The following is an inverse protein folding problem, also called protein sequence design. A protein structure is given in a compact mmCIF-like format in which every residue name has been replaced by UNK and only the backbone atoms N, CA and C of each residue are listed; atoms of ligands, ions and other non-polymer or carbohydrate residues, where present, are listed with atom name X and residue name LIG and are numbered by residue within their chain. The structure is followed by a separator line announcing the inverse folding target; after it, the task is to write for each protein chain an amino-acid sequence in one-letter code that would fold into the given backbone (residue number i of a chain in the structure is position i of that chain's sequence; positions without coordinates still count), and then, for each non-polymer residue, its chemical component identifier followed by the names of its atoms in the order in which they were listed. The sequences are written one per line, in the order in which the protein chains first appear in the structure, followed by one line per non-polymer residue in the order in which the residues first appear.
data_IF_526534638783
#
_entry.id   IF_526534638783
#
_cell.length_a   1.000
_cell.length_b   1.000
_cell.length_c   1.000
_cell.angle_alpha   90.00
_cell.angle_beta   90.00
_cell.angle_gamma   90.00
#
_symmetry.space_group_name_H-M   'P 1'
#
loop_
_entity.id
_entity.type
_entity.pdbx_description
1 polymer ?
#
# COMPACT_ATOMS: atom_id res chain seq x y z
N UNK A 1 -8.26 -3.48 -0.08
CA UNK A 1 -6.96 -2.62 0.73
C UNK A 1 -6.32 -4.13 0.88
N UNK A 2 -4.57 -4.27 0.61
CA UNK A 2 -4.12 -5.45 0.91
C UNK A 2 -3.46 -5.54 2.61
N UNK A 3 -3.33 -6.26 3.20
CA UNK A 3 -2.50 -6.29 4.68
C UNK A 3 -1.41 -7.25 4.13
N UNK A 4 -0.32 -7.11 5.12
CA UNK A 4 1.18 -8.20 5.39
C UNK A 4 0.84 -8.19 6.76
N UNK A 5 1.21 -9.09 7.57
CA UNK A 5 1.87 -9.47 9.09
C UNK A 5 2.79 -10.41 8.84
N UNK A 6 4.30 -9.72 9.82
CA UNK A 6 4.94 -10.46 8.98
C UNK A 6 6.03 -9.87 10.41
N UNK A 7 7.43 -11.29 10.98
CA UNK A 7 7.96 -11.37 12.04
C UNK A 7 8.97 -10.22 11.93
N UNK A 8 9.62 -9.70 12.77
CA UNK A 8 11.03 -8.67 12.69
C UNK A 8 12.40 -9.15 12.14
N UNK A 9 12.08 -10.75 12.19
CA UNK A 9 13.11 -10.66 11.36
C UNK A 9 13.52 -10.39 10.22
N UNK A 10 14.63 -9.48 9.84
CA UNK A 10 15.40 -9.22 8.58
C UNK A 10 14.99 -9.55 7.17
N UNK A 11 15.01 -11.39 7.57
CA UNK A 11 14.59 -11.84 6.15
C UNK A 11 13.59 -11.49 5.18
N UNK A 12 12.27 -10.97 5.83
CA UNK A 12 11.44 -10.69 5.58
C UNK A 12 11.51 -9.53 5.19
N UNK A 13 12.38 -8.44 4.94
CA UNK A 13 12.08 -7.56 4.29
C UNK A 13 12.06 -7.23 2.86
N UNK A 14 13.07 -8.28 2.51
CA UNK A 14 12.73 -9.00 0.81
C UNK A 14 11.25 -9.38 0.69
N UNK A 15 10.36 -9.68 1.17
CA UNK A 15 8.96 -10.31 0.91
C UNK A 15 8.26 -8.70 0.77
N UNK A 16 8.49 -8.09 2.12
CA UNK A 16 7.89 -6.74 2.06
C UNK A 16 8.11 -5.44 1.02
N UNK A 17 9.12 -5.77 0.67
CA UNK A 17 10.19 -5.19 -0.68
C UNK A 17 8.98 -5.80 -1.95
N UNK A 18 9.44 -6.55 -2.01
CA UNK A 18 8.48 -6.91 -3.21
C UNK A 18 7.15 -6.87 -3.54
N UNK A 19 6.42 -7.00 -2.17
CA UNK A 19 5.11 -6.58 -1.88
C UNK A 19 4.70 -5.16 -1.91
N UNK A 20 5.57 -4.38 -2.07
CA UNK A 20 4.89 -2.97 -1.94
C UNK A 20 5.18 -2.20 -3.66
N UNK A 21 6.22 -3.13 -3.91
CA UNK A 21 6.68 -2.51 -5.55
C UNK A 21 5.65 -3.33 -6.23
N UNK A 22 5.53 -3.99 -5.81
CA UNK A 22 3.75 -5.08 -7.02
C UNK A 22 2.88 -4.22 -7.09
N UNK A 23 2.64 -3.46 -5.37
CA UNK A 23 1.38 -3.10 -5.53
C UNK A 23 1.38 -1.56 -5.78
N UNK A 24 2.65 -1.04 -6.25
CA UNK A 24 2.98 0.18 -6.98
C UNK A 24 2.41 0.41 -8.00
N UNK A 25 3.49 -0.66 -8.57
CA UNK A 25 3.25 -0.74 -10.22
C UNK A 25 1.86 -1.11 -11.11
N UNK A 26 1.48 -1.97 -9.93
CA UNK A 26 0.13 -2.56 -11.12
C UNK A 26 -0.86 -1.01 -10.42
N UNK A 27 -0.73 0.26 -9.69
CA UNK A 27 -1.29 0.87 -9.70
C UNK A 27 -0.39 2.08 -10.63
N UNK A 28 0.84 2.46 -11.44
CA UNK A 28 1.42 2.85 -12.62
C UNK A 28 2.10 4.06 -12.22
N UNK A 29 3.05 3.64 -10.90
CA UNK A 29 3.89 4.58 -10.32
C UNK A 29 5.03 4.65 -11.35
N UNK A 30 5.68 5.50 -11.46
CA UNK A 30 7.10 5.86 -12.07
C UNK A 30 8.10 4.54 -11.65
N UNK A 31 8.96 3.53 -11.85
CA UNK A 31 9.90 3.04 -11.76
C UNK A 31 10.98 3.41 -10.64
N UNK A 32 11.18 5.02 -10.98
CA UNK A 32 12.02 6.26 -9.76
C UNK A 32 11.30 6.10 -8.57
N UNK A 33 10.07 6.24 -9.08
CA UNK A 33 9.26 6.44 -7.61
C UNK A 33 8.84 5.39 -6.99
N UNK A 34 8.25 4.55 -7.35
CA UNK A 34 8.53 2.84 -6.58
C UNK A 34 9.50 2.45 -6.22
N UNK A 35 11.29 2.92 -6.02
CA UNK A 35 12.16 2.42 -5.95
C UNK A 35 12.46 3.47 -4.92
N UNK A 36 12.15 4.78 -4.59
CA UNK A 36 11.96 5.52 -3.81
C UNK A 36 11.27 5.16 -2.33
N UNK A 37 9.85 4.68 -3.34
CA UNK A 37 8.82 4.46 -2.00
C UNK A 37 9.02 2.99 -1.09
N UNK A 38 9.91 1.78 -1.89
CA UNK A 38 10.37 0.82 -1.54
C UNK A 38 11.29 1.37 -0.53
N UNK A 39 12.45 1.76 -0.85
CA UNK A 39 13.83 2.04 -0.16
C UNK A 39 13.27 2.74 1.07
N UNK A 40 12.36 3.55 1.48
CA UNK A 40 11.59 4.50 2.13
C UNK A 40 10.66 3.52 3.51
N UNK A 41 9.81 2.46 3.00
CA UNK A 41 9.24 1.72 3.93
C UNK A 41 10.24 0.66 4.41
N UNK A 42 11.53 0.24 3.43
CA UNK A 42 12.04 -0.93 3.57
C UNK A 42 13.00 0.17 5.10
N UNK A 43 13.53 1.12 5.12
CA UNK A 43 13.81 1.92 6.27
C UNK A 43 13.36 2.00 7.36
N UNK A 44 11.89 2.64 7.24
CA UNK A 44 10.73 2.48 7.74
C UNK A 44 10.74 1.18 9.14
N UNK A 45 10.49 0.29 8.50
CA UNK A 45 10.32 -1.55 9.29
C UNK A 45 11.88 -1.61 9.66
N UNK A 46 12.64 -1.24 8.68
CA UNK A 46 14.54 -2.01 9.64
C UNK A 46 14.39 -0.49 11.00
N UNK A 47 13.85 0.79 10.74
CA UNK A 47 13.44 1.84 12.00
C UNK A 47 12.92 0.78 13.34
N UNK A 48 11.79 0.29 12.65
CA UNK A 48 10.92 -0.66 13.69
C UNK A 48 12.01 -1.63 14.74
N UNK A 49 12.49 -2.77 13.72
CA UNK A 49 13.42 -3.59 14.16
C UNK A 49 14.36 -3.03 15.36
N UNK A 50 15.09 -2.03 14.93
CA UNK A 50 16.19 -1.49 15.48
C UNK A 50 15.95 -0.60 16.73
N UNK A 51 15.09 -0.04 16.55
CA UNK A 51 14.29 0.87 17.80
C UNK A 51 13.21 1.12 18.42
N UNK A 52 12.29 0.01 18.35
CA UNK A 52 10.80 -0.17 18.76
C UNK A 52 11.01 -1.59 19.63
N UNK A 53 11.77 -2.54 18.88
CA UNK A 53 11.97 -4.37 19.21
C UNK A 53 13.27 -4.56 19.54
N UNK A 54 14.27 -3.22 19.40
CA UNK A 54 15.78 -3.43 20.16
C UNK A 54 16.18 -4.56 19.01
N UNK A 55 15.85 -5.03 18.68
CA UNK A 55 16.50 -6.56 17.64
C UNK A 55 15.95 -7.27 17.89
N UNK A 56 15.46 -7.91 18.65
CA UNK A 56 14.07 -8.82 18.50
C UNK A 56 13.52 -9.10 17.05
N UNK A 57 13.73 -10.75 16.86
CA UNK A 57 13.15 -10.68 15.18
C UNK A 57 11.78 -11.56 15.20
N UNK A 58 10.86 -11.82 16.34
CA UNK A 58 9.65 -12.59 16.53
C UNK A 58 9.09 -11.62 17.06
N UNK A 59 9.13 -10.57 16.83
CA UNK A 59 7.90 -9.46 17.02
C UNK A 59 6.86 -9.39 15.81
N UNK A 60 5.66 -9.08 15.70
CA UNK A 60 4.96 -8.47 14.44
C UNK A 60 4.64 -7.06 14.43
N UNK A 61 5.12 -7.43 12.49
CA UNK A 61 5.01 -5.77 12.28
C UNK A 61 3.46 -5.62 11.31
N UNK A 62 2.66 -4.93 10.75
CA UNK A 62 2.04 -4.51 10.21
C UNK A 62 1.46 -3.97 9.17
N UNK A 63 1.87 -4.14 8.25
CA UNK A 63 1.97 -2.84 6.82
C UNK A 63 0.22 -3.61 6.04
N UNK A 64 -0.31 -2.16 5.91
CA UNK A 64 -1.39 -1.74 5.21
C UNK A 64 -1.19 -1.14 3.98
N UNK A 65 -1.53 -1.40 2.87
CA UNK A 65 -1.45 -1.07 1.49
C UNK A 65 -2.47 -0.07 1.20
N UNK A 66 -2.97 0.78 0.83
CA UNK A 66 -4.13 1.49 0.43
C UNK A 66 -4.06 2.01 -0.49
N UNK A 67 -5.21 2.40 -1.48
CA UNK A 67 -5.27 3.39 -2.40
C UNK A 67 -5.91 4.71 -1.68
N UNK A 68 -5.60 5.79 -2.01
CA UNK A 68 -5.91 6.90 -1.11
C UNK A 68 -6.72 7.86 -2.33
N UNK A 69 -7.21 8.51 -1.98
CA UNK A 69 -7.89 9.90 -3.40
C UNK A 69 -7.08 10.24 -4.08
N UNK A 70 -6.13 10.84 -3.65
CA UNK A 70 -4.74 11.35 -4.08
C UNK A 70 -3.28 10.90 -4.31
N UNK A 71 -3.49 9.55 -4.30
CA UNK A 71 -2.72 8.22 -4.66
C UNK A 71 -2.57 7.19 -4.24
N UNK A 72 -1.32 6.35 -3.29
CA UNK A 72 -1.36 5.53 -2.22
C UNK A 72 -1.33 5.90 -0.89
N UNK A 73 -1.18 5.28 0.38
CA UNK A 73 -1.11 5.37 1.65
C UNK A 73 -0.66 3.80 2.14
N UNK A 74 0.30 4.27 3.11
CA UNK A 74 0.88 3.05 3.47
C UNK A 74 0.58 3.12 5.17
N UNK A 75 0.22 1.95 6.09
CA UNK A 75 0.31 2.06 7.20
C UNK A 75 1.19 0.62 8.13
N UNK A 76 2.16 1.17 8.74
CA UNK A 76 3.43 0.49 9.12
C UNK A 76 2.69 0.55 10.91
N UNK A 77 2.59 -0.89 11.20
CA UNK A 77 2.35 -0.80 13.03
C UNK A 77 3.26 -1.50 13.50
N UNK A 78 3.83 -1.22 14.44
CA UNK A 78 4.51 -2.07 15.67
C UNK A 78 3.81 -1.94 16.63
N UNK A 79 4.03 -2.61 17.76
CA UNK A 79 3.36 -2.64 19.30
C UNK A 79 5.07 -2.77 20.28
N UNK A 80 6.14 -1.86 19.94
CA UNK A 80 7.35 -2.03 20.53
C UNK A 80 7.50 -0.86 21.72
N UNK A 81 8.36 -0.62 21.68
CA UNK A 81 8.96 0.85 22.93
C UNK A 81 8.19 2.17 21.88
N UNK A 82 7.76 3.12 22.54
CA UNK A 82 7.75 4.31 21.50
C UNK A 82 8.35 5.16 21.26
N UNK A 83 9.47 5.79 20.26
CA UNK A 83 10.15 6.87 20.33
C UNK A 83 9.75 7.80 20.71
N UNK A 84 10.40 8.17 21.64
CA UNK A 84 10.65 9.66 22.15
C UNK A 84 10.12 11.02 21.24
N UNK A 85 9.04 11.65 21.51
CA UNK A 85 8.69 12.86 20.14
C UNK A 85 9.69 13.81 19.95
N UNK A 86 10.70 13.85 21.06
CA UNK A 86 11.97 14.75 20.39
C UNK A 86 12.75 14.47 19.36
N UNK A 87 12.89 12.52 19.57
CA UNK A 87 13.58 12.46 18.62
C UNK A 87 13.28 12.08 17.16
N UNK A 88 12.13 11.91 16.90
CA UNK A 88 11.11 12.09 15.24
C UNK A 88 11.10 13.33 14.56
N UNK A 89 10.49 14.28 15.73
CA UNK A 89 10.69 15.79 15.05
C UNK A 89 12.43 16.37 14.98
N UNK A 90 13.28 16.42 13.82
CA UNK A 90 14.50 16.76 13.25
C UNK A 90 14.55 17.29 14.13
N UNK A 91 16.21 17.53 14.41
CA UNK A 91 17.06 18.39 14.68
C UNK A 91 17.44 19.10 13.83
N UNK A 92 18.31 20.08 13.54
CA UNK A 92 18.33 21.10 11.96
C UNK A 92 19.81 19.83 11.62
N UNK A 93 20.15 19.73 10.41
CA UNK A 93 20.65 19.00 9.66
C UNK A 93 22.09 18.73 9.55
N UNK A 94 22.77 19.34 10.75
CA UNK A 94 24.53 19.85 11.40
C UNK A 94 25.14 18.89 12.24
N UNK A 95 24.59 17.78 12.45
CA UNK A 95 24.75 16.74 13.33
C UNK A 95 24.23 15.40 13.12
N UNK A 96 24.78 14.98 12.04
CA UNK A 96 24.31 13.34 11.28
C UNK A 96 25.87 12.92 12.10
N UNK A 97 25.02 11.59 13.22
CA UNK A 97 25.55 10.66 13.88
C UNK A 97 25.35 9.44 12.60
N UNK A 98 26.10 8.46 12.98
CA UNK A 98 25.64 7.46 12.09
C UNK A 98 24.37 6.88 12.88
N UNK A 99 23.46 7.10 11.38
CA UNK A 99 22.07 6.79 11.45
C UNK A 99 20.81 7.85 11.30
N UNK A 100 21.85 8.80 10.79
CA UNK A 100 20.88 10.26 10.37
C UNK A 100 20.30 10.15 9.15
N UNK A 101 20.58 9.24 8.13
CA UNK A 101 20.23 9.13 6.61
C UNK A 101 18.64 8.60 6.34
N UNK A 102 18.18 7.22 7.71
CA UNK A 102 16.91 6.56 7.69
C UNK A 102 15.96 7.97 7.39
N UNK A 103 16.14 8.95 8.65
CA UNK A 103 14.82 9.46 8.68
C UNK A 103 14.44 10.32 7.33
N UNK A 104 15.62 11.01 6.72
CA UNK A 104 16.00 11.41 5.37
C UNK A 104 15.11 11.09 3.96
N UNK A 105 15.44 9.89 4.11
CA UNK A 105 15.06 8.78 2.99
C UNK A 105 13.47 8.94 3.06
N UNK A 106 12.99 8.57 4.22
CA UNK A 106 11.49 8.49 4.37
C UNK A 106 10.74 9.82 3.97
N UNK A 107 11.26 10.86 4.60
CA UNK A 107 10.95 12.15 4.23
C UNK A 107 11.05 12.87 2.51
N UNK A 108 11.73 11.87 1.81
CA UNK A 108 11.92 12.23 0.30
C UNK A 108 11.38 11.12 -0.21
N UNK A 109 10.74 10.05 0.13
CA UNK A 109 10.10 9.31 -0.41
C UNK A 109 8.51 9.33 -0.53
N UNK A 110 8.21 10.33 0.72
CA UNK A 110 6.82 10.37 1.17
C UNK A 110 6.47 11.73 1.42
N UNK A 111 5.17 12.04 0.88
CA UNK A 111 5.05 13.54 0.75
C UNK A 111 4.43 14.16 2.00
N UNK A 112 3.35 13.06 2.77
CA UNK A 112 3.12 13.50 4.15
C UNK A 112 3.81 11.72 4.86
N UNK A 113 4.41 11.85 6.17
CA UNK A 113 4.65 11.21 6.95
C UNK A 113 4.21 11.47 8.55
N UNK A 114 3.37 10.83 9.50
CA UNK A 114 2.72 11.23 10.41
C UNK A 114 2.66 9.83 11.21
N UNK A 115 3.45 10.19 12.73
CA UNK A 115 3.77 8.65 13.35
C UNK A 115 2.34 9.06 14.95
N UNK A 116 1.80 8.30 14.94
CA UNK A 116 0.41 8.22 15.70
C UNK A 116 0.86 7.52 16.46
N UNK A 117 1.23 7.85 17.74
CA UNK A 117 1.28 6.95 18.97
C UNK A 117 -0.23 6.38 19.39
N UNK A 118 0.02 4.82 19.87
CA UNK A 118 -0.97 4.03 20.15
C UNK A 118 -0.74 3.58 21.51
N UNK A 119 -1.76 2.89 22.09
CA UNK A 119 -1.49 2.83 23.95
C UNK A 119 -0.57 1.40 23.49
N UNK A 120 0.06 1.15 22.90
CA UNK A 120 0.94 0.19 22.83
C UNK A 120 1.99 0.30 21.60
N UNK A 121 3.19 0.84 21.09
CA UNK A 121 3.97 0.69 20.22
C UNK A 121 3.40 1.88 19.68
N UNK A 122 3.77 2.10 18.21
CA UNK A 122 3.34 3.26 17.07
C UNK A 122 2.56 3.13 16.09
N UNK A 123 2.19 3.69 15.08
CA UNK A 123 1.53 3.63 13.79
C UNK A 123 1.87 5.15 12.89
N UNK A 124 3.01 4.38 12.18
CA UNK A 124 3.28 5.21 10.97
C UNK A 124 2.94 5.36 9.67
N UNK A 125 2.05 6.26 9.51
CA UNK A 125 1.10 6.27 7.88
C UNK A 125 1.83 7.20 7.32
N UNK A 126 2.19 6.79 6.11
CA UNK A 126 3.20 7.52 4.92
C UNK A 126 2.08 7.48 3.84
N UNK A 127 1.94 8.72 3.07
CA UNK A 127 1.26 9.10 1.89
C UNK A 127 2.08 9.39 0.57
N UNK A 128 1.87 8.63 -0.21
CA UNK A 128 2.34 9.51 -1.74
C UNK A 128 1.54 9.62 -2.38
N UNK A 129 1.51 10.97 -2.96
CA UNK A 129 0.23 11.13 -4.06
C UNK A 129 1.15 11.00 -5.73
N UNK A 130 0.09 10.80 -6.03
CA UNK A 130 0.05 10.24 -7.52
C UNK A 130 0.00 11.50 -8.52
N UNK A 131 0.98 11.22 -9.25
CA UNK A 131 1.32 12.06 -10.53
C UNK A 131 0.43 12.52 -10.95
N UNK A 132 0.00 14.00 -11.73
CA UNK A 132 -1.69 14.02 -11.97
C UNK A 132 -1.82 13.64 -13.00
N UNK A 133 -1.55 12.74 -14.04
CA UNK A 133 -1.26 11.67 -15.49
C UNK A 133 -1.98 10.95 -14.91
N UNK A 134 -1.97 10.74 -13.62
CA UNK A 134 -2.14 8.83 -13.36
C UNK A 134 -3.53 9.34 -12.41
N UNK A 135 -3.59 9.91 -11.91
CA UNK A 135 -5.26 10.64 -11.70
C UNK A 135 -6.19 10.90 -12.78
N UNK A 136 -5.63 11.25 -13.94
CA UNK A 136 -6.66 11.37 -14.97
C UNK A 136 -6.91 10.04 -15.68
N UNK A 137 -6.06 9.56 -15.87
CA UNK A 137 -6.47 8.05 -16.78
C UNK A 137 -7.15 6.72 -15.76
N UNK A 138 -7.48 7.00 -14.36
CA UNK A 138 -8.34 6.28 -13.53
C UNK A 138 -9.78 7.05 -14.11
N UNK A 139 -9.64 8.45 -14.69
CA UNK A 139 -11.18 8.63 -14.88
C UNK A 139 -11.59 8.37 -15.97
N UNK A 140 -11.05 8.04 -16.97
CA UNK A 140 -11.72 7.61 -18.16
C UNK A 140 -11.59 6.52 -18.44
N UNK A 141 -10.62 5.29 -17.51
CA UNK A 141 -11.47 4.02 -17.34
C UNK A 141 -12.50 3.45 -16.65
N UNK A 142 -13.03 4.33 -15.42
CA UNK A 142 -14.16 4.43 -15.06
C UNK A 142 -15.32 4.93 -15.91
N UNK A 143 -14.89 5.85 -16.61
CA UNK A 143 -16.04 6.06 -17.60
C UNK A 143 -16.61 5.29 -19.12
N UNK A 144 -15.49 4.58 -19.18
CA UNK A 144 -15.16 3.52 -20.32
C UNK A 144 -16.19 1.97 -20.10
N UNK A 145 -16.29 1.75 -18.66
CA UNK A 145 -16.93 1.03 -18.20
C UNK A 145 -18.53 1.08 -17.65
N UNK A 146 -19.09 1.93 -17.44
CA UNK A 146 -20.58 2.65 -17.18
C UNK A 146 -20.85 2.92 -18.95
N UNK A 147 -20.16 3.01 -19.76
CA UNK A 147 -20.86 3.02 -21.38
C UNK A 147 -21.13 1.95 -22.22
N UNK A 148 -19.86 0.70 -21.67
CA UNK A 148 -19.99 -0.66 -21.88
C UNK A 148 -21.51 -1.59 -21.61
N UNK A 149 -22.04 -0.71 -20.61
CA UNK A 149 -23.27 -1.76 -19.83
C UNK A 149 -24.78 -1.67 -19.97
N UNK A 150 -25.14 -1.18 -21.22
CA UNK A 150 -26.43 -0.93 -21.66
C UNK A 150 -26.57 -1.35 -23.07
N UNK A 151 -27.13 -2.88 -23.34
CA UNK A 151 -27.97 -3.09 -24.22
C UNK A 151 -28.15 -4.96 -24.56
N UNK A 152 -28.97 -5.01 -23.81
CA UNK A 152 -30.16 -6.20 -24.19
C UNK A 152 -31.04 -7.05 -23.28
N UNK A 153 -31.99 -6.40 -23.00
CA UNK A 153 -33.39 -6.89 -22.63
C UNK A 153 -34.24 -5.95 -22.83
N UNK A 154 -35.66 -6.64 -23.84
CA UNK A 154 -36.35 -7.63 -22.82
C UNK A 154 -37.35 -8.91 -22.85
N UNK A 155 -37.78 -8.97 -22.11
CA UNK A 155 -38.72 -10.16 -22.30
C UNK A 155 -39.83 -10.19 -23.06
N UNK A 156 -40.16 -11.21 -23.62
CA UNK A 156 -41.67 -12.23 -22.55
C UNK A 156 -42.30 -12.87 -23.86
N UNK A 157 -42.37 -13.94 -22.89
CA UNK A 157 -43.59 -15.00 -23.04
C UNK A 157 -44.60 -15.60 -24.27
N UNK A 158 -45.04 -16.83 -24.37
CA UNK A 158 -46.31 -17.48 -25.12
C UNK A 158 -45.87 -17.76 -26.56
N UNK A 159 -46.68 -19.02 -26.95
CA UNK A 159 -47.38 -20.18 -25.96
C UNK A 159 -47.51 -21.28 -27.45
N UNK A 160 -47.74 -22.15 -26.92
CA UNK A 160 -48.51 -23.36 -27.77
C UNK A 160 -47.99 -23.62 -29.36
N UNK A 161 -47.36 -24.84 -29.71
CA UNK A 161 -48.70 -25.73 -30.82
C UNK A 161 -47.91 -27.11 -31.00
N UNK A 162 -48.76 -28.24 -30.65
CA UNK A 162 -48.93 -29.64 -31.06
C UNK A 162 -47.89 -30.15 -32.34
N UNK A 163 -47.78 -31.57 -32.63
CA UNK A 163 -47.96 -32.35 -33.25
C UNK A 163 -46.85 -33.24 -33.60
N UNK A 164 -46.28 -34.01 -32.84
CA UNK A 164 -46.43 -35.71 -33.74
C UNK A 164 -45.79 -35.87 -34.97
N UNK A 165 -44.54 -36.60 -34.88
CA UNK A 165 -44.21 -38.06 -35.31
C UNK A 165 -43.13 -38.44 -35.64
N UNK A 166 -42.89 -39.95 -34.98
CA UNK A 166 -41.82 -41.12 -35.45
C UNK A 166 -42.38 -41.06 -36.81
N UNK A 167 -41.17 -42.15 -37.22
CA UNK A 167 -40.35 -43.38 -36.34
C UNK A 167 -39.14 -43.36 -37.50
N UNK A 168 -38.28 -44.55 -37.00
CA UNK A 168 -37.46 -45.24 -37.20
C UNK A 168 -36.03 -45.76 -36.69
N UNK A 169 -36.07 -47.01 -36.32
CA UNK A 169 -35.81 -48.13 -36.68
C UNK A 169 -35.29 -49.36 -35.37
#
# INVERSE_FOLDING_TARGET
MKKLEFASHPANLGLVRNCVRQFLQDRGFPNRQVDLMVLGIDEACTNIIRHAYHLAEDKLITLALESHPKGVRFRLRDYGEQAEAAKVQGRPLDHVRPGGLGLHLIHHAFDQVDYQRRRQGTMLVLTKFAPENLLMSSQVTKQKRRQTGERAGPESQSSSHRNNTEPKR
#
